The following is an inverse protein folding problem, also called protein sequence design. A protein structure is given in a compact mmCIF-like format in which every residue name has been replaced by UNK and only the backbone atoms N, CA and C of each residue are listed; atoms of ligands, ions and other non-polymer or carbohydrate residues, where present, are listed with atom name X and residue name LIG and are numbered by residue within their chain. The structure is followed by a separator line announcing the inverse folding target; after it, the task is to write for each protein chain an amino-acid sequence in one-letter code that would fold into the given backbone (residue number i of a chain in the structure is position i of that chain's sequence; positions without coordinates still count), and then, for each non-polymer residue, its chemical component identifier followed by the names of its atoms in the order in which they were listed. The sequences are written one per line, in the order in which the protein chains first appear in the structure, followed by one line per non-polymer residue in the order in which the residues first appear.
data_IF_158998960434
#
_entry.id   IF_158998960434
#
_cell.length_a   1.000
_cell.length_b   1.000
_cell.length_c   1.000
_cell.angle_alpha   90.00
_cell.angle_beta   90.00
_cell.angle_gamma   90.00
#
_symmetry.space_group_name_H-M   'P 1'
#
loop_
_entity.id
_entity.type
_entity.pdbx_description
1 polymer ?
#
# COMPACT_ATOMS: atom_id res chain seq x y z
N UNK A 1 18.24 -16.82 16.65
CA UNK A 1 17.36 -17.92 16.99
C UNK A 1 16.05 -17.41 17.33
N UNK A 2 14.75 -17.26 16.15
CA UNK A 2 13.48 -17.04 16.50
C UNK A 2 12.63 -18.18 15.20
N UNK A 3 12.56 -19.57 15.89
CA UNK A 3 11.72 -20.33 15.21
C UNK A 3 10.37 -20.01 16.11
N UNK A 4 9.63 -19.16 15.91
CA UNK A 4 8.34 -19.42 16.66
C UNK A 4 7.42 -20.37 15.37
N UNK A 5 7.33 -21.78 16.21
CA UNK A 5 6.24 -21.88 15.19
C UNK A 5 4.79 -21.32 15.10
N UNK A 6 4.57 -21.01 14.33
CA UNK A 6 3.26 -20.83 13.40
C UNK A 6 2.55 -21.35 13.05
N UNK A 7 1.66 -22.02 14.67
CA UNK A 7 0.62 -23.10 14.25
C UNK A 7 -0.58 -22.91 13.19
N UNK A 8 -0.85 -23.80 12.64
CA UNK A 8 -2.10 -23.55 11.91
C UNK A 8 -3.55 -22.97 12.68
N UNK A 9 -3.41 -22.58 13.80
CA UNK A 9 -4.51 -21.61 14.12
C UNK A 9 -4.65 -20.44 13.60
N UNK A 10 -3.57 -19.87 13.29
CA UNK A 10 -3.12 -18.61 12.55
C UNK A 10 -3.91 -18.48 11.24
N UNK A 11 -3.59 -19.35 10.45
CA UNK A 11 -4.23 -19.12 9.02
C UNK A 11 -5.46 -19.26 8.78
N UNK A 12 -6.07 -20.18 10.11
CA UNK A 12 -7.60 -20.66 10.48
C UNK A 12 -7.96 -19.30 10.72
N UNK A 13 -7.70 -18.24 11.54
CA UNK A 13 -8.54 -16.74 11.89
C UNK A 13 -8.18 -15.96 10.28
N UNK A 14 -7.56 -16.16 9.35
CA UNK A 14 -7.51 -15.34 8.30
C UNK A 14 -8.66 -16.16 6.84
N UNK A 15 -9.56 -17.10 7.14
CA UNK A 15 -10.47 -17.74 6.66
C UNK A 15 -11.43 -16.97 6.71
N UNK A 16 -12.38 -16.50 7.47
CA UNK A 16 -13.29 -15.80 7.48
C UNK A 16 -13.32 -14.77 6.42
N UNK A 17 -11.86 -13.64 6.90
CA UNK A 17 -11.35 -12.55 6.20
C UNK A 17 -11.61 -12.56 4.42
N UNK A 18 -10.83 -14.09 4.16
CA UNK A 18 -10.86 -14.64 2.87
C UNK A 18 -12.12 -15.36 2.20
N UNK A 19 -13.25 -15.51 3.36
CA UNK A 19 -14.31 -15.75 2.53
C UNK A 19 -15.41 -14.65 2.02
N UNK A 20 -15.21 -13.70 3.05
CA UNK A 20 -15.83 -12.34 3.14
C UNK A 20 -15.43 -11.65 1.92
N UNK A 21 -14.31 -11.99 1.42
CA UNK A 21 -13.49 -10.91 0.54
C UNK A 21 -14.00 -11.50 -1.00
N UNK A 22 -13.93 -12.89 -0.73
CA UNK A 22 -14.37 -13.98 -1.82
C UNK A 22 -15.67 -13.64 -2.29
N UNK A 23 -16.86 -13.75 -1.50
CA UNK A 23 -18.25 -13.55 -1.29
C UNK A 23 -18.33 -12.30 -2.04
N UNK A 24 -17.45 -10.87 -1.49
CA UNK A 24 -17.86 -9.65 -1.95
C UNK A 24 -17.62 -9.49 -3.21
N UNK A 25 -16.38 -9.97 -3.85
CA UNK A 25 -15.81 -10.36 -4.99
C UNK A 25 -16.72 -10.88 -6.14
N UNK A 26 -17.00 -11.75 -5.51
CA UNK A 26 -18.11 -12.54 -6.51
C UNK A 26 -19.58 -11.85 -6.80
N UNK A 27 -20.12 -11.22 -5.38
CA UNK A 27 -20.83 -10.46 -5.85
C UNK A 27 -20.76 -8.86 -6.36
N UNK A 28 -19.50 -8.61 -6.67
CA UNK A 28 -18.86 -7.04 -7.47
C UNK A 28 -19.24 -7.83 -8.82
N UNK A 29 -18.57 -8.94 -9.01
CA UNK A 29 -18.44 -9.56 -10.66
C UNK A 29 -19.30 -9.82 -11.37
N UNK A 30 -20.61 -10.36 -10.41
CA UNK A 30 -21.50 -11.21 -10.92
C UNK A 30 -22.63 -10.94 -11.94
N UNK A 31 -22.86 -9.60 -11.45
CA UNK A 31 -23.74 -8.73 -12.60
C UNK A 31 -23.38 -7.76 -13.35
N UNK A 32 -21.66 -7.99 -13.74
CA UNK A 32 -21.12 -7.03 -14.86
C UNK A 32 -21.21 -6.93 -16.27
N UNK A 33 -21.70 -6.70 -16.52
CA UNK A 33 -21.52 -6.76 -18.46
C UNK A 33 -20.48 -6.55 -19.21
N UNK A 34 -19.28 -7.41 -19.54
CA UNK A 34 -18.12 -7.08 -19.64
C UNK A 34 -17.62 -6.60 -21.04
N UNK A 35 -19.15 -5.94 -21.80
CA UNK A 35 -19.54 -5.68 -23.29
C UNK A 35 -19.29 -3.89 -22.89
N UNK A 36 -20.42 -3.84 -21.77
CA UNK A 36 -20.69 -2.58 -21.06
C UNK A 36 -19.43 -1.99 -20.47
N UNK A 37 -18.51 -2.80 -19.86
CA UNK A 37 -17.29 -2.00 -19.11
C UNK A 37 -16.11 -1.97 -20.55
N UNK A 38 -16.19 -2.18 -21.09
CA UNK A 38 -15.40 -2.36 -22.87
C UNK A 38 -15.03 -1.29 -23.53
N UNK A 39 -16.45 -0.89 -23.45
CA UNK A 39 -17.31 0.03 -24.36
C UNK A 39 -16.73 1.44 -23.08
N UNK A 40 -17.26 1.72 -22.43
CA UNK A 40 -17.17 2.90 -21.00
C UNK A 40 -15.49 3.15 -20.86
N UNK A 41 -14.67 1.76 -20.97
CA UNK A 41 -13.12 1.71 -20.79
C UNK A 41 -12.90 2.53 -22.19
N UNK A 42 -12.85 2.49 -23.20
CA UNK A 42 -12.87 3.19 -24.53
C UNK A 42 -13.11 4.38 -24.84
N UNK A 43 -14.59 4.91 -23.54
CA UNK A 43 -15.14 6.22 -24.18
C UNK A 43 -14.46 6.71 -22.98
N UNK A 44 -13.46 6.56 -21.49
CA UNK A 44 -12.39 7.08 -21.00
C UNK A 44 -11.74 8.42 -21.21
N UNK A 45 -12.35 9.60 -20.04
CA UNK A 45 -11.85 10.50 -20.79
C UNK A 45 -10.08 10.62 -20.11
N UNK A 46 -9.34 10.26 -20.81
CA UNK A 46 -7.75 10.20 -20.57
C UNK A 46 -6.96 11.39 -20.28
N UNK A 47 -7.80 11.80 -20.99
CA UNK A 47 -7.67 14.06 -20.43
C UNK A 47 -7.30 14.27 -18.81
N UNK A 48 -8.30 13.13 -18.20
CA UNK A 48 -8.24 13.34 -16.32
C UNK A 48 -6.72 12.39 -15.89
N UNK A 49 -6.19 11.46 -16.74
CA UNK A 49 -5.24 10.92 -16.36
C UNK A 49 -3.51 11.26 -15.73
N UNK A 50 -3.71 12.96 -16.41
CA UNK A 50 -2.46 13.82 -15.77
C UNK A 50 -3.04 14.18 -14.84
N UNK A 51 -4.40 15.02 -14.44
CA UNK A 51 -4.79 15.28 -13.23
C UNK A 51 -5.13 14.47 -12.08
N UNK A 52 -5.02 13.64 -12.19
CA UNK A 52 -5.11 11.97 -11.36
C UNK A 52 -3.70 11.73 -10.81
N UNK A 53 -2.43 11.59 -12.36
CA UNK A 53 -1.36 11.39 -11.16
C UNK A 53 -0.47 12.61 -10.86
N UNK A 54 -1.19 13.89 -11.08
CA UNK A 54 -1.09 15.40 -10.27
C UNK A 54 -1.16 15.09 -8.91
N UNK A 55 -2.41 14.85 -8.89
CA UNK A 55 -3.15 14.40 -7.00
C UNK A 55 -2.59 12.76 -6.51
N UNK A 56 -2.32 12.02 -7.57
CA UNK A 56 -0.98 11.38 -6.81
C UNK A 56 -0.28 11.01 -6.01
N UNK A 57 0.55 12.01 -7.29
CA UNK A 57 1.71 12.38 -6.31
C UNK A 57 2.07 13.40 -5.41
N UNK A 58 1.04 14.84 -5.19
CA UNK A 58 0.71 16.35 -4.15
C UNK A 58 0.40 14.55 -3.14
N UNK A 59 -0.56 13.52 -3.31
CA UNK A 59 -0.73 12.78 -1.90
C UNK A 59 0.11 12.12 -1.45
N UNK A 60 1.53 11.52 -2.42
CA UNK A 60 2.50 10.90 -1.79
C UNK A 60 3.62 11.88 -1.30
N UNK A 61 3.54 13.16 -1.80
CA UNK A 61 4.97 14.04 -1.41
C UNK A 61 4.31 14.75 0.27
N UNK A 62 2.92 15.06 0.23
CA UNK A 62 2.54 15.10 1.55
C UNK A 62 2.96 14.54 2.40
N UNK A 63 2.82 13.26 2.33
CA UNK A 63 2.52 12.24 2.83
C UNK A 63 4.44 11.98 3.05
N UNK A 64 4.84 11.74 2.44
CA UNK A 64 6.53 12.07 2.85
C UNK A 64 6.82 13.12 3.55
N UNK A 65 6.71 14.56 3.31
CA UNK A 65 6.49 15.83 4.02
C UNK A 65 6.05 15.71 5.16
N UNK A 66 4.98 14.87 5.93
CA UNK A 66 4.12 14.99 7.03
C UNK A 66 5.62 14.00 8.07
N UNK A 67 5.27 12.64 7.16
CA UNK A 67 6.58 12.04 8.27
C UNK A 67 8.44 12.57 7.86
N UNK A 68 8.87 13.58 7.09
CA UNK A 68 9.90 13.94 7.76
C UNK A 68 9.57 15.13 8.76
N UNK A 69 8.23 15.88 9.13
CA UNK A 69 8.17 16.46 10.20
C UNK A 69 8.52 15.46 11.38
N UNK A 70 7.35 14.57 11.41
CA UNK A 70 7.30 13.74 12.61
C UNK A 70 8.90 12.88 12.54
N UNK A 71 9.77 12.73 11.90
CA UNK A 71 11.22 12.63 12.24
C UNK A 71 12.31 13.44 12.60
N UNK A 72 11.99 14.81 11.89
CA UNK A 72 12.69 16.01 12.34
C UNK A 72 13.49 16.14 13.41
N UNK A 73 12.73 15.46 15.04
CA UNK A 73 13.24 15.61 16.20
C UNK A 73 14.26 14.45 16.84
N UNK A 74 14.16 13.39 15.63
CA UNK A 74 14.97 12.49 15.87
C UNK A 74 16.05 12.61 14.52
N UNK A 75 16.17 12.70 13.71
CA UNK A 75 17.02 13.12 12.78
C UNK A 75 16.50 14.12 11.39
N UNK A 76 17.21 15.03 11.21
CA UNK A 76 16.97 16.24 10.14
C UNK A 76 17.39 15.30 9.16
N UNK A 77 16.33 15.41 8.10
CA UNK A 77 16.35 14.59 7.06
C UNK A 77 15.50 15.46 5.73
N UNK A 78 15.95 15.62 4.38
CA UNK A 78 15.53 16.02 3.38
C UNK A 78 14.31 15.09 2.67
N UNK A 79 13.12 15.62 2.47
CA UNK A 79 12.25 15.23 2.12
C UNK A 79 12.26 13.62 1.23
N UNK A 80 13.42 13.81 0.07
CA UNK A 80 13.82 12.65 -0.46
C UNK A 80 14.14 11.43 -0.03
N UNK A 81 14.89 11.82 0.99
CA UNK A 81 15.54 10.33 2.11
C UNK A 81 14.23 9.67 2.54
N UNK A 82 13.14 10.33 2.64
CA UNK A 82 11.88 10.19 3.29
C UNK A 82 10.76 8.89 2.26
N UNK A 83 11.20 9.76 1.26
CA UNK A 83 10.30 9.06 0.03
C UNK A 83 10.21 7.74 -0.43
N UNK A 84 11.51 7.26 -0.02
CA UNK A 84 12.25 5.83 -0.59
C UNK A 84 11.82 4.87 0.14
N UNK A 85 11.80 5.08 1.28
CA UNK A 85 11.65 4.15 2.11
C UNK A 85 10.03 4.44 2.50
N UNK A 86 9.41 5.36 2.33
CA UNK A 86 7.69 5.69 2.39
C UNK A 86 7.55 4.73 1.48
N UNK A 87 7.98 4.97 -0.06
CA UNK A 87 7.11 4.40 -1.14
C UNK A 87 7.42 2.72 -0.53
N UNK A 88 8.17 2.12 -0.32
CA UNK A 88 8.73 0.64 -0.28
C UNK A 88 8.02 0.04 0.71
N UNK A 89 7.73 0.81 2.32
CA UNK A 89 6.94 0.37 2.85
C UNK A 89 5.35 0.57 2.69
N UNK A 90 5.10 1.41 1.59
CA UNK A 90 3.71 1.58 1.03
C UNK A 90 3.28 0.33 0.30
N UNK A 91 4.17 -0.20 -0.65
CA UNK A 91 4.51 -1.26 -1.71
C UNK A 91 4.41 -2.73 -0.67
N UNK A 92 5.42 -2.90 0.12
CA UNK A 92 5.03 -3.61 1.10
C UNK A 92 3.52 -3.78 1.71
N UNK A 93 3.10 -2.81 2.05
CA UNK A 93 1.61 -2.62 2.52
C UNK A 93 0.53 -3.14 1.38
N UNK A 94 0.81 -2.72 0.15
CA UNK A 94 -0.33 -4.00 -0.46
C UNK A 94 -0.24 -5.51 -0.50
N UNK A 95 1.32 -5.78 -0.50
CA UNK A 95 1.47 -7.07 -0.79
C UNK A 95 1.34 -7.93 0.18
N UNK A 96 1.66 -7.25 1.10
CA UNK A 96 1.81 -8.38 2.74
C UNK A 96 0.65 -7.87 3.35
N UNK A 97 -0.01 -8.73 3.97
CA UNK A 97 -1.20 -8.67 5.02
C UNK A 97 -0.74 -8.32 6.48
N UNK A 98 -1.53 -7.80 7.38
CA UNK A 98 -1.59 -6.81 7.86
C UNK A 98 -0.35 -5.69 8.49
N UNK A 99 -0.51 -5.51 7.77
CA UNK A 99 0.17 -3.79 7.78
C UNK A 99 1.76 -3.84 8.20
N UNK A 100 2.28 -5.07 7.42
CA UNK A 100 4.06 -5.55 7.58
C UNK A 100 4.59 -4.60 6.97
N UNK A 101 4.41 -3.83 6.11
CA UNK A 101 4.86 -2.26 5.15
C UNK A 101 5.67 -1.40 5.97
N UNK A 102 4.57 -1.08 7.87
CA UNK A 102 5.88 -0.48 8.75
C UNK A 102 6.68 -1.20 8.76
N UNK A 103 7.06 -2.48 9.35
CA UNK A 103 8.22 -3.41 9.91
C UNK A 103 8.86 -3.08 8.33
N UNK A 104 8.91 -2.93 7.22
CA UNK A 104 9.88 -3.10 6.25
C UNK A 104 9.91 -1.23 5.62
N UNK A 105 9.42 -0.34 6.07
CA UNK A 105 10.10 1.16 6.92
C UNK A 105 10.86 0.99 7.60
N UNK A 106 10.48 0.73 8.90
CA UNK A 106 11.58 0.61 9.71
C UNK A 106 12.95 0.18 9.36
N UNK A 107 13.20 -1.00 8.96
CA UNK A 107 13.95 -1.57 8.33
C UNK A 107 15.00 -1.53 7.19
N UNK A 108 14.27 -0.74 6.33
CA UNK A 108 15.30 0.02 5.10
C UNK A 108 15.31 1.03 5.64
N UNK A 109 14.70 2.14 6.52
CA UNK A 109 15.59 3.57 7.16
C UNK A 109 16.75 2.36 7.77
N UNK A 110 16.54 2.22 8.68
CA UNK A 110 17.93 1.54 9.51
C UNK A 110 18.96 0.97 8.58
N UNK A 111 18.56 -0.02 7.97
CA UNK A 111 19.95 -0.04 6.61
C UNK A 111 20.02 0.95 5.66
N UNK A 112 19.46 2.27 5.10
CA UNK A 112 20.14 2.72 4.60
C UNK A 112 20.96 3.72 5.14
N UNK A 113 20.39 3.93 6.25
CA UNK A 113 21.43 5.45 7.94
C UNK A 113 21.99 4.22 8.39
N UNK A 114 21.69 3.00 8.96
CA UNK A 114 22.78 2.54 10.56
C UNK A 114 21.97 3.13 11.68
N UNK A 115 20.92 3.15 11.98
CA UNK A 115 20.06 3.26 12.81
C UNK A 115 19.19 1.84 13.30
#
# INVERSE_FOLDING_TARGET
MVGGQRGPWQLLKLLPGLVVAGVCLWYAVRDVDWLQVRDRWAGARWSLAPVMAVLLFSFFALKALRWKLLLDPVSRMPVRAVAGPLMIGFMANNLLPAHLGELVRVHVLGRTRGV
#
